data_IF_737606927245
#
_entry.id   IF_737606927245
#
_cell.length_a   1.000
_cell.length_b   1.000
_cell.length_c   1.000
_cell.angle_alpha   90.00
_cell.angle_beta   90.00
_cell.angle_gamma   90.00
#
_symmetry.space_group_name_H-M   'P 1'
#
loop_
_entity.id
_entity.type
_entity.pdbx_description
1 polymer ?
#
# COMPACT_ATOMS: atom_id res chain seq x y z
N UNK A 1 -15.37 24.52 -2.33
CA UNK A 1 -14.23 23.77 -2.31
C UNK A 1 -13.84 23.87 -4.24
N UNK A 2 -12.51 25.10 -4.49
CA UNK A 2 -12.47 25.30 -6.08
C UNK A 2 -12.23 23.57 -6.36
N UNK A 3 -12.91 23.42 -7.43
CA UNK A 3 -13.06 22.27 -8.50
C UNK A 3 -11.69 21.98 -9.20
N UNK A 4 -10.70 22.76 -8.96
CA UNK A 4 -9.18 22.47 -9.62
C UNK A 4 -8.58 21.66 -8.56
N UNK A 5 -9.10 21.68 -7.00
CA UNK A 5 -7.80 21.33 -6.18
C UNK A 5 -8.81 19.53 -5.47
N UNK A 6 -10.18 19.47 -5.80
CA UNK A 6 -10.68 18.18 -6.00
C UNK A 6 -9.80 17.13 -7.21
N UNK A 7 -9.65 17.54 -8.24
CA UNK A 7 -9.14 17.00 -9.25
C UNK A 7 -7.68 16.28 -8.80
N UNK A 8 -6.86 17.72 -8.64
CA UNK A 8 -5.18 17.27 -8.08
C UNK A 8 -5.21 16.40 -7.03
N UNK A 9 -6.31 16.23 -5.74
CA UNK A 9 -6.38 15.47 -4.73
C UNK A 9 -6.23 13.92 -4.85
N UNK A 10 -7.85 13.95 -6.22
CA UNK A 10 -8.43 12.61 -6.65
C UNK A 10 -7.06 12.38 -7.39
N UNK A 11 -6.16 12.70 -8.26
CA UNK A 11 -5.33 12.34 -9.08
C UNK A 11 -3.79 11.99 -7.80
N UNK A 12 -3.81 12.48 -6.99
CA UNK A 12 -2.78 12.19 -6.03
C UNK A 12 -3.07 10.37 -4.92
N UNK A 13 -4.50 10.80 -4.90
CA UNK A 13 -4.84 9.16 -4.26
C UNK A 13 -4.77 8.30 -5.17
N UNK A 14 -4.70 8.38 -6.30
CA UNK A 14 -5.02 7.59 -7.19
C UNK A 14 -3.34 6.50 -7.37
N UNK A 15 -2.75 7.91 -7.56
CA UNK A 15 -1.17 8.11 -7.39
C UNK A 15 -0.68 7.19 -6.35
N UNK A 16 -0.68 7.22 -5.08
CA UNK A 16 -0.49 6.87 -3.75
C UNK A 16 -1.05 5.79 -3.40
N UNK A 17 -2.27 5.12 -4.35
CA UNK A 17 -2.55 3.68 -4.42
C UNK A 17 -1.14 3.25 -5.31
N UNK A 18 -1.13 3.45 -6.55
CA UNK A 18 -0.42 2.60 -7.50
C UNK A 18 0.58 2.99 -6.82
N UNK A 19 1.79 3.65 -6.22
CA UNK A 19 3.14 3.56 -5.57
C UNK A 19 2.94 2.16 -4.17
N UNK A 20 1.94 2.54 -3.66
CA UNK A 20 1.35 1.68 -2.59
C UNK A 20 1.85 0.12 -2.76
N UNK A 21 0.85 0.00 -4.04
CA UNK A 21 0.79 -1.76 -4.87
C UNK A 21 1.98 -1.96 -5.05
N UNK A 22 2.91 -0.75 -5.66
CA UNK A 22 3.99 -1.14 -6.45
C UNK A 22 5.18 -1.99 -5.66
N UNK A 23 5.08 -0.53 -3.74
CA UNK A 23 5.97 -0.74 -2.55
C UNK A 23 5.63 -2.01 -2.29
N UNK A 24 4.51 -2.35 -2.11
CA UNK A 24 3.99 -3.50 -1.44
C UNK A 24 4.85 -4.93 -2.37
N UNK A 25 4.28 -5.01 -3.31
CA UNK A 25 4.82 -5.83 -4.41
C UNK A 25 6.20 -5.91 -4.75
N UNK A 26 7.26 -4.98 -4.87
CA UNK A 26 8.56 -5.12 -4.93
C UNK A 26 8.80 -5.42 -3.47
N UNK A 27 8.71 -5.19 -1.85
CA UNK A 27 8.88 -5.29 -0.75
C UNK A 27 8.51 -6.99 -0.39
N UNK A 28 7.57 -7.51 -0.76
CA UNK A 28 7.17 -9.02 -1.20
C UNK A 28 8.31 -9.45 -1.75
N UNK A 29 8.36 -9.28 -2.65
CA UNK A 29 9.68 -9.75 -3.70
C UNK A 29 11.20 -9.70 -3.32
N UNK A 30 11.29 -8.70 -2.65
CA UNK A 30 12.96 -8.42 -1.83
C UNK A 30 12.77 -9.10 -0.76
N UNK A 31 11.93 -9.05 0.43
CA UNK A 31 11.84 -10.11 1.25
C UNK A 31 11.68 -11.87 1.70
N UNK A 32 11.40 -12.14 -0.03
CA UNK A 32 11.18 -13.40 -0.24
C UNK A 32 12.42 -13.71 -0.80
N UNK A 33 13.40 -12.98 -1.21
CA UNK A 33 14.94 -13.57 -1.79
C UNK A 33 15.85 -13.34 -0.55
N UNK A 34 15.21 -12.61 0.69
CA UNK A 34 16.41 -12.42 1.38
C UNK A 34 16.51 -13.46 3.06
N UNK A 35 14.83 -13.88 2.98
CA UNK A 35 14.40 -14.67 4.29
C UNK A 35 14.06 -15.83 4.21
N UNK A 36 14.23 -16.49 3.08
CA UNK A 36 13.56 -18.33 2.62
C UNK A 36 12.36 -18.30 2.82
N UNK A 37 11.21 -17.11 3.13
CA UNK A 37 10.37 -17.01 3.65
C UNK A 37 9.46 -16.43 2.07
N UNK A 38 8.71 -17.79 2.08
CA UNK A 38 7.56 -17.29 0.66
C UNK A 38 6.66 -16.70 1.20
N UNK A 39 6.42 -15.39 0.73
CA UNK A 39 4.82 -15.06 0.48
C UNK A 39 3.98 -15.30 -0.18
N UNK A 40 4.39 -16.25 -1.36
CA UNK A 40 3.26 -16.44 -2.24
C UNK A 40 2.62 -17.59 -1.51
N UNK A 41 3.31 -18.54 -0.61
CA UNK A 41 2.53 -19.90 0.13
C UNK A 41 2.14 -19.49 1.12
N UNK A 42 2.21 -18.06 2.08
CA UNK A 42 1.64 -17.48 3.09
C UNK A 42 0.00 -16.82 2.67
N UNK A 43 0.35 -16.50 1.62
CA UNK A 43 -0.80 -15.29 0.98
C UNK A 43 -1.76 -16.68 0.09
N UNK A 44 -1.46 -18.15 -0.22
CA UNK A 44 -2.27 -19.03 -0.83
C UNK A 44 -2.38 -19.78 0.58
N UNK A 45 -2.31 -19.66 1.49
CA UNK A 45 -2.47 -20.09 2.96
C UNK A 45 -3.64 -19.11 3.63
N UNK A 46 -4.32 -18.38 2.66
CA UNK A 46 -5.02 -17.65 3.08
C UNK A 46 -4.91 -16.98 4.99
N UNK A 47 -3.54 -16.41 5.10
CA UNK A 47 -3.20 -16.01 6.31
C UNK A 47 -3.54 -14.26 6.34
N UNK A 48 -4.66 -14.51 6.77
CA UNK A 48 -5.51 -13.03 7.06
C UNK A 48 -4.72 -11.88 8.32
N UNK A 49 -3.49 -12.76 9.13
CA UNK A 49 -2.74 -12.00 9.87
C UNK A 49 -1.77 -10.78 9.35
N UNK A 50 -1.46 -11.69 7.84
CA UNK A 50 -0.13 -11.06 7.26
C UNK A 50 -1.02 -10.02 6.00
N UNK A 51 -2.09 -10.24 5.42
CA UNK A 51 -2.92 -9.41 4.74
C UNK A 51 -3.36 -8.19 5.71
N UNK A 52 -3.89 -8.26 6.82
CA UNK A 52 -4.03 -7.43 8.10
C UNK A 52 -2.87 -6.63 8.08
N UNK A 53 -1.55 -6.70 8.16
CA UNK A 53 -0.84 -5.94 8.88
C UNK A 53 -0.38 -5.17 7.44
N UNK A 54 -0.34 -5.65 6.07
CA UNK A 54 -0.15 -5.34 4.77
C UNK A 54 -0.70 -4.05 4.64
N UNK A 55 -2.46 -4.20 5.06
CA UNK A 55 -3.09 -3.49 4.93
C UNK A 55 -3.78 -2.10 5.89
N UNK A 56 -2.80 -2.75 7.14
CA UNK A 56 -2.84 -1.49 8.04
C UNK A 56 -1.88 -0.59 7.60
N UNK A 57 -1.37 -1.19 7.26
CA UNK A 57 0.49 -0.20 6.91
C UNK A 57 -0.01 0.35 5.59
N UNK A 58 -1.14 0.29 4.85
CA UNK A 58 -1.31 1.16 3.39
C UNK A 58 -2.22 2.10 4.23
N UNK A 59 -3.03 1.80 5.04
CA UNK A 59 -4.04 2.60 5.47
C UNK A 59 -2.94 3.47 6.42
N UNK A 60 -2.17 3.54 7.00
CA UNK A 60 -1.77 4.55 8.11
C UNK A 60 -0.93 5.41 6.72
N UNK A 61 -0.55 4.62 5.43
CA UNK A 61 0.26 5.76 5.07
C UNK A 61 -0.47 6.67 3.90
N UNK A 62 -1.96 6.05 4.04
CA UNK A 62 -2.62 6.79 2.75
C UNK A 62 -3.07 7.83 3.88
N UNK A 63 -3.37 7.34 5.45
CA UNK A 63 -4.06 8.78 6.00
C UNK A 63 -2.69 9.48 6.41
N UNK A 64 -1.79 9.26 6.93
CA UNK A 64 -0.18 10.63 6.53
C UNK A 64 -0.36 11.00 5.14
N UNK A 65 -0.26 10.46 4.03
CA UNK A 65 -0.56 11.33 2.53
C UNK A 65 -1.89 12.27 3.10
N UNK A 66 -3.06 11.68 3.12
CA UNK A 66 -4.18 12.39 3.14
C UNK A 66 -4.41 13.40 4.34
N UNK A 67 -4.00 13.28 5.37
CA UNK A 67 -3.77 14.44 6.43
C UNK A 67 -2.42 15.61 5.93
N UNK A 68 -1.36 14.86 5.03
CA UNK A 68 -0.33 16.12 4.80
C UNK A 68 -1.01 16.84 3.84
N UNK A 69 -1.92 17.01 2.70
CA UNK A 69 -2.04 17.56 1.58
C UNK A 69 -3.07 18.24 2.33
N UNK A 70 -3.92 18.61 3.22
CA UNK A 70 -4.93 19.19 4.74
C UNK A 70 -4.34 20.69 4.80
#
# INVERSE_FOLDING_TARGET
>A
MPARIAVLSFAYAIGGVLIGILSATASCKLFGRVTHFSFARELEKANLAFGNAVGGLFVMIGLIIGLGLN
#
